data_IF_560632147859
#
_entry.id   IF_560632147859
#
_cell.length_a   1.000
_cell.length_b   1.000
_cell.length_c   1.000
_cell.angle_alpha   90.00
_cell.angle_beta   90.00
_cell.angle_gamma   90.00
#
_symmetry.space_group_name_H-M   'P 1'
#
loop_
_entity.id
_entity.type
_entity.pdbx_description
1 polymer ?
#
# COMPACT_ATOMS: atom_id res chain seq x y z
N UNK A 1 16.62 34.37 22.83
CA UNK A 1 15.91 33.54 22.74
C UNK A 1 16.39 33.14 20.83
N UNK A 2 16.20 31.59 21.18
CA UNK A 2 16.12 30.72 19.92
C UNK A 2 14.66 30.91 19.40
N UNK A 3 14.68 31.64 18.16
CA UNK A 3 13.49 31.51 17.08
C UNK A 3 13.33 30.28 16.50
N UNK A 4 12.86 29.22 16.95
CA UNK A 4 11.78 28.40 15.89
C UNK A 4 11.16 28.90 15.01
N UNK A 5 11.85 29.52 14.19
CA UNK A 5 10.99 29.81 12.95
C UNK A 5 9.81 28.55 12.09
N UNK A 6 9.24 28.17 12.84
CA UNK A 6 7.92 26.97 11.86
C UNK A 6 8.30 26.80 10.66
N UNK A 7 9.09 25.96 9.82
CA UNK A 7 9.16 25.83 8.60
C UNK A 7 7.31 26.02 7.90
N UNK A 8 7.31 27.13 6.77
CA UNK A 8 5.98 27.44 6.23
C UNK A 8 6.28 25.99 5.08
N UNK A 9 5.56 25.10 5.25
CA UNK A 9 5.33 24.20 3.63
C UNK A 9 4.37 24.57 3.07
N UNK A 10 4.87 24.95 1.94
CA UNK A 10 3.95 24.31 0.40
C UNK A 10 3.17 23.28 0.28
N UNK A 11 1.91 22.87 0.94
CA UNK A 11 1.39 21.81 0.56
C UNK A 11 1.35 22.02 -1.14
N UNK A 12 1.64 21.90 -2.33
CA UNK A 12 1.41 22.16 -3.46
C UNK A 12 1.47 21.23 -4.44
N UNK A 13 2.29 20.36 -3.60
CA UNK A 13 2.30 18.99 -4.91
C UNK A 13 1.11 18.27 -4.53
N UNK A 14 0.29 18.01 -5.61
CA UNK A 14 -1.07 16.93 -6.20
C UNK A 14 -0.65 15.84 -5.18
N UNK A 15 0.35 15.21 -4.57
CA UNK A 15 0.39 13.86 -4.15
C UNK A 15 0.79 14.43 -2.51
N UNK A 16 0.35 15.46 -2.21
CA UNK A 16 0.74 15.67 -1.07
C UNK A 16 -1.19 14.80 -0.02
N UNK A 17 -0.78 14.53 0.54
CA UNK A 17 -1.92 13.83 1.64
C UNK A 17 -3.17 14.67 1.41
N UNK A 18 -3.11 16.08 1.41
CA UNK A 18 -4.29 17.25 1.42
C UNK A 18 -4.54 17.34 0.34
N UNK A 19 -4.08 16.99 -0.98
CA UNK A 19 -4.38 17.33 -2.43
C UNK A 19 -4.63 16.00 -2.63
N UNK A 20 -4.75 14.65 -2.15
CA UNK A 20 -4.99 13.63 -2.60
C UNK A 20 -6.61 13.70 -2.13
N UNK A 21 -8.01 13.34 -3.59
CA UNK A 21 -9.10 13.18 -3.55
C UNK A 21 -9.43 11.86 -2.81
N UNK A 22 -9.47 11.77 -1.35
CA UNK A 22 -9.81 10.58 -0.73
C UNK A 22 -10.17 10.85 0.44
N UNK A 23 -10.88 10.06 1.49
CA UNK A 23 -11.50 10.62 2.63
C UNK A 23 -10.28 9.58 3.79
N UNK A 24 -9.44 9.56 4.25
CA UNK A 24 -8.83 9.50 5.09
C UNK A 24 -9.90 8.47 6.20
N UNK A 25 -9.19 7.47 7.05
CA UNK A 25 -7.88 6.60 6.52
C UNK A 25 -8.58 5.98 5.04
N UNK A 26 -7.15 5.98 3.94
CA UNK A 26 -8.30 5.43 2.97
C UNK A 26 -6.55 4.14 2.69
N UNK A 27 -6.38 3.54 1.69
CA UNK A 27 -5.70 2.86 0.83
C UNK A 27 -5.34 3.53 -0.09
N UNK A 28 -4.01 3.22 -1.02
CA UNK A 28 -4.07 4.08 -2.66
C UNK A 28 -2.85 3.18 -3.01
N UNK A 29 -2.39 3.41 -4.55
CA UNK A 29 -1.07 2.26 -5.14
C UNK A 29 -0.41 3.97 -5.30
N UNK A 30 0.74 3.66 -5.29
CA UNK A 30 1.76 4.92 -5.63
C UNK A 30 3.09 4.11 -6.14
N UNK A 31 3.00 5.05 -6.98
CA UNK A 31 2.38 5.86 -8.03
C UNK A 31 1.13 5.38 -8.66
N UNK A 32 0.24 6.34 -9.22
CA UNK A 32 -1.47 6.05 -9.44
C UNK A 32 -1.43 5.95 -10.82
N UNK A 33 -0.27 5.95 -11.40
CA UNK A 33 0.19 5.50 -12.81
C UNK A 33 1.48 5.27 -12.97
N UNK A 34 1.20 4.29 -13.83
CA UNK A 34 3.10 3.75 -14.29
C UNK A 34 2.82 3.71 -15.63
N UNK A 35 3.66 3.90 -16.10
CA UNK A 35 3.87 4.05 -18.11
C UNK A 35 5.04 2.93 -18.08
N UNK A 36 4.88 1.88 -19.15
CA UNK A 36 6.31 0.81 -18.96
C UNK A 36 6.22 0.36 -20.55
N UNK A 37 7.09 0.03 -20.60
CA UNK A 37 7.35 -0.92 -21.88
C UNK A 37 7.46 -2.05 -21.75
N UNK A 38 7.30 -3.22 -22.28
CA UNK A 38 7.46 -4.77 -22.46
C UNK A 38 8.65 -4.83 -21.91
N UNK A 39 8.37 -5.69 -21.00
CA UNK A 39 10.23 -6.72 -20.65
C UNK A 39 10.57 -5.66 -19.52
N UNK A 40 10.29 -4.58 -19.22
CA UNK A 40 10.67 -3.33 -18.05
C UNK A 40 9.94 -4.37 -16.41
N UNK A 41 11.11 -4.23 -15.52
CA UNK A 41 10.48 -4.63 -14.18
C UNK A 41 9.67 -2.74 -13.70
N UNK A 42 8.49 -3.20 -13.12
CA UNK A 42 7.95 -2.08 -12.53
C UNK A 42 7.69 -2.57 -11.22
N UNK A 43 7.17 -1.12 -10.31
CA UNK A 43 6.69 -1.20 -8.48
C UNK A 43 5.50 -0.48 -8.65
N UNK A 44 4.64 -1.18 -7.49
CA UNK A 44 3.69 0.21 -7.05
C UNK A 44 3.55 -0.30 -5.41
N UNK A 45 3.25 0.62 -4.75
CA UNK A 45 3.52 0.75 -3.15
C UNK A 45 2.06 0.59 -3.09
N UNK A 46 1.25 -0.15 -2.15
CA UNK A 46 0.16 -0.18 -1.53
C UNK A 46 0.35 0.97 -0.22
N UNK A 47 -0.08 1.58 -0.40
CA UNK A 47 -0.05 2.77 0.39
C UNK A 47 -1.10 3.44 1.63
N UNK A 48 -0.79 3.59 2.83
CA UNK A 48 -1.93 3.39 3.77
C UNK A 48 -2.06 5.35 4.02
N UNK A 49 -3.31 6.38 4.21
CA UNK A 49 -3.47 7.45 4.71
C UNK A 49 -3.91 7.52 5.90
N UNK A 50 -3.28 8.25 6.89
CA UNK A 50 -3.82 8.23 8.13
C UNK A 50 -4.54 7.16 8.66
N UNK A 51 -4.15 5.97 8.57
CA UNK A 51 -4.70 4.85 8.92
C UNK A 51 -4.57 4.76 10.58
N UNK A 52 -5.08 3.91 11.24
CA UNK A 52 -5.84 4.21 12.93
C UNK A 52 -4.05 2.66 13.06
N UNK A 53 -4.17 2.34 14.11
CA UNK A 53 -3.13 1.77 14.89
C UNK A 53 -3.19 -0.10 13.83
N UNK A 54 -2.25 -0.91 13.27
CA UNK A 54 -2.61 -2.15 13.36
C UNK A 54 -2.40 -3.08 13.65
N UNK A 55 -2.03 -4.51 13.76
CA UNK A 55 -1.01 -5.22 13.89
C UNK A 55 -1.50 -6.45 12.49
N UNK A 56 -2.21 -6.36 11.82
CA UNK A 56 -2.15 -6.70 10.57
C UNK A 56 -2.81 -6.74 9.47
N UNK A 57 -2.51 -6.74 8.35
CA UNK A 57 -3.42 -6.92 7.00
C UNK A 57 -3.90 -7.83 6.10
N UNK A 58 -5.68 -8.01 5.43
CA UNK A 58 -5.36 -8.50 4.07
C UNK A 58 -5.55 -7.69 3.13
N UNK A 59 -4.62 -7.48 2.20
CA UNK A 59 -4.88 -6.65 0.95
C UNK A 59 -5.40 -8.10 -0.25
N UNK A 60 -6.51 -7.74 -0.31
CA UNK A 60 -7.12 -8.18 -1.75
C UNK A 60 -6.69 -7.00 -2.84
N UNK A 61 -5.63 -7.32 -3.82
CA UNK A 61 -5.16 -6.47 -4.69
C UNK A 61 -5.64 -7.13 -6.16
N UNK A 62 -6.42 -6.50 -6.89
CA UNK A 62 -6.90 -7.02 -7.83
C UNK A 62 -6.23 -6.45 -9.49
N UNK A 63 -6.26 -7.10 -10.51
CA UNK A 63 -5.36 -6.66 -11.53
C UNK A 63 -5.97 -7.67 -12.50
N UNK A 64 -5.58 -6.76 -14.16
CA UNK A 64 -5.70 -7.53 -15.26
C UNK A 64 -4.22 -8.07 -15.47
N UNK A 65 -4.44 -9.70 -15.17
CA UNK A 65 -3.56 -10.58 -15.13
C UNK A 65 -3.50 -10.79 -17.12
N UNK A 66 -2.25 -10.81 -17.27
CA UNK A 66 -1.71 -11.32 -18.94
C UNK A 66 -0.84 -9.87 -19.27
N UNK A 67 -1.04 -8.74 -19.26
CA UNK A 67 -0.25 -7.65 -19.59
C UNK A 67 1.15 -7.99 -18.44
N UNK A 68 0.70 -8.10 -17.40
CA UNK A 68 1.49 -8.23 -15.92
C UNK A 68 1.54 -9.47 -15.59
N UNK A 69 2.59 -9.68 -14.52
CA UNK A 69 2.34 -10.93 -13.66
C UNK A 69 3.31 -10.18 -12.50
N UNK A 70 3.00 -11.20 -11.50
CA UNK A 70 3.53 -10.40 -10.06
C UNK A 70 4.71 -11.46 -10.06
N UNK A 71 5.96 -10.38 -9.33
CA UNK A 71 7.50 -11.27 -9.39
C UNK A 71 7.71 -11.88 -7.72
N UNK A 72 7.15 -10.29 -6.69
CA UNK A 72 7.15 -10.61 -5.14
C UNK A 72 6.54 -8.99 -4.74
N UNK A 73 6.06 -9.69 -3.65
CA UNK A 73 5.78 -8.41 -2.25
C UNK A 73 6.76 -8.56 -1.58
N UNK A 74 7.24 -7.26 -0.91
CA UNK A 74 7.94 -6.96 0.04
C UNK A 74 7.07 -5.41 1.29
N UNK A 75 7.14 -6.25 2.45
CA UNK A 75 6.81 -5.11 3.05
C UNK A 75 7.27 -4.12 3.50
N UNK A 76 6.17 -3.11 3.62
CA UNK A 76 6.81 -1.51 3.98
C UNK A 76 6.70 -1.40 5.44
N UNK A 77 7.46 -0.07 5.70
CA UNK A 77 7.56 -0.10 7.53
C UNK A 77 6.51 0.50 8.27
N UNK A 78 4.95 0.21 7.82
CA UNK A 78 3.87 0.35 8.16
C UNK A 78 3.88 -0.72 9.35
N UNK A 79 3.65 -1.66 9.04
CA UNK A 79 4.30 -3.21 10.40
C UNK A 79 5.70 -3.43 10.48
N UNK A 80 6.36 -2.62 10.57
CA UNK A 80 7.69 -2.74 10.94
C UNK A 80 8.07 -2.25 12.33
N UNK A 81 8.61 -3.21 13.58
CA UNK A 81 8.60 -2.54 14.89
C UNK A 81 9.88 -2.95 15.16
N UNK A 82 10.48 -3.38 16.36
CA UNK A 82 11.87 -3.95 16.51
C UNK A 82 12.07 -5.42 15.93
N UNK A 83 10.99 -6.22 14.92
CA UNK A 83 11.03 -7.37 14.24
C UNK A 83 10.79 -6.57 12.93
N UNK A 84 10.89 -7.36 12.12
CA UNK A 84 10.84 -7.36 10.56
C UNK A 84 9.24 -8.11 10.24
N UNK A 85 8.52 -7.51 9.80
CA UNK A 85 7.30 -7.64 9.47
C UNK A 85 7.24 -9.43 9.09
N UNK A 86 5.88 -9.66 9.19
CA UNK A 86 5.80 -11.25 8.63
C UNK A 86 4.94 -10.74 6.94
N UNK A 87 5.03 -11.62 6.02
CA UNK A 87 4.56 -12.04 4.90
C UNK A 87 4.04 -13.42 4.40
N UNK A 88 2.92 -13.06 4.09
CA UNK A 88 2.40 -14.31 2.86
C UNK A 88 1.45 -13.60 1.71
N UNK A 89 1.50 -14.01 0.85
CA UNK A 89 1.35 -14.04 -0.72
C UNK A 89 0.71 -15.26 -1.22
N UNK A 90 -0.42 -15.09 -1.48
CA UNK A 90 -1.43 -15.74 -2.97
C UNK A 90 -1.80 -15.10 -4.14
N UNK A 91 -1.16 -15.64 -5.29
CA UNK A 91 -1.67 -15.21 -6.65
C UNK A 91 -2.00 -15.88 -7.38
N UNK A 92 -3.38 -15.82 -7.57
CA UNK A 92 -4.46 -16.93 -8.27
C UNK A 92 -5.23 -16.02 -9.48
N UNK A 93 -4.78 -15.78 -10.91
CA UNK A 93 -5.24 -14.86 -12.10
C UNK A 93 -5.78 -13.56 -11.76
N UNK A 94 -5.20 -12.63 -11.55
CA UNK A 94 -5.27 -11.46 -10.93
C UNK A 94 -6.31 -11.08 -10.13
N UNK A 95 -6.07 -11.88 -9.25
CA UNK A 95 -6.38 -11.85 -7.56
C UNK A 95 -5.31 -12.05 -6.85
N UNK A 96 -4.44 -11.09 -6.04
CA UNK A 96 -3.49 -11.06 -5.27
C UNK A 96 -3.39 -10.33 -3.72
N UNK A 97 -3.53 -11.78 -3.12
CA UNK A 97 -3.95 -11.89 -1.55
C UNK A 97 -2.83 -11.71 -0.53
N UNK A 98 -2.58 -10.58 -0.05
CA UNK A 98 -1.58 -10.26 0.69
C UNK A 98 -1.76 -10.47 2.26
N UNK A 99 -0.74 -10.94 3.04
CA UNK A 99 -0.78 -11.35 4.41
C UNK A 99 -0.18 -10.61 4.79
N UNK A 100 0.16 -9.35 5.85
CA UNK A 100 1.20 -8.73 6.81
C UNK A 100 0.68 -8.70 7.98
N UNK A 101 1.42 -9.32 8.97
CA UNK A 101 1.49 -9.04 10.42
C UNK A 101 2.74 -8.60 10.80
N UNK A 102 2.15 -7.47 11.90
CA UNK A 102 3.44 -7.07 13.05
C UNK A 102 4.03 -8.40 13.66
N UNK A 103 4.93 -8.76 13.80
CA UNK A 103 5.69 -9.37 15.14
C UNK A 103 5.99 -8.72 16.30
N UNK A 104 4.71 -9.07 17.46
CA UNK A 104 5.24 -8.26 18.37
C UNK A 104 6.66 -8.29 19.28
N UNK A 105 7.13 -6.97 20.52
CA UNK A 105 8.32 -7.31 20.88
C UNK A 105 7.48 -7.05 22.49
N UNK A 106 8.67 -6.70 22.93
CA UNK A 106 8.56 -6.26 24.54
C UNK A 106 7.61 -4.77 24.52
N UNK A 107 7.83 -3.87 23.88
CA UNK A 107 7.73 -2.64 23.83
C UNK A 107 5.88 -2.20 22.98
N UNK A 108 5.75 -3.18 22.08
CA UNK A 108 4.32 -3.16 21.24
C UNK A 108 3.87 -4.38 20.27
N UNK A 109 2.58 -4.44 20.37
CA UNK A 109 1.77 -5.31 19.85
C UNK A 109 1.46 -5.42 18.96
N UNK A 110 1.44 -3.63 18.27
CA UNK A 110 0.88 -3.43 17.16
C UNK A 110 1.61 -2.15 16.29
N UNK A 111 1.55 -1.84 15.59
CA UNK A 111 1.94 -0.35 14.83
C UNK A 111 1.50 1.05 15.46
N UNK A 112 2.12 2.05 15.42
CA UNK A 112 1.60 3.82 15.74
C UNK A 112 0.30 4.01 14.76
N UNK A 113 0.27 3.42 13.64
CA UNK A 113 -0.67 3.90 12.29
C UNK A 113 0.43 5.35 12.03
N UNK A 114 -1.23 5.81 11.06
CA UNK A 114 -0.38 7.40 10.32
C UNK A 114 -0.40 7.17 8.52
N UNK A 115 0.58 7.84 8.23
CA UNK A 115 0.97 7.32 6.39
C UNK A 115 2.07 7.28 6.35
N UNK A 116 1.66 5.72 5.99
CA UNK A 116 2.94 4.79 5.71
C UNK A 116 2.44 3.81 4.41
N UNK A 117 3.76 3.57 3.65
CA UNK A 117 3.70 1.94 2.83
C UNK A 117 3.33 0.79 3.20
N UNK A 118 2.24 -0.08 2.92
CA UNK A 118 2.50 -0.83 3.75
C UNK A 118 3.15 -2.11 2.86
N UNK A 119 2.92 -2.06 1.73
CA UNK A 119 4.20 -3.22 1.27
C UNK A 119 4.28 -2.78 -0.40
N UNK A 120 5.56 -3.25 -1.11
CA UNK A 120 6.07 -2.64 -2.69
C UNK A 120 5.24 -4.05 -3.16
N UNK A 121 4.68 -4.10 -4.34
CA UNK A 121 4.66 -5.19 -5.12
C UNK A 121 5.13 -4.40 -6.45
N UNK A 122 6.28 -6.04 -6.90
CA UNK A 122 6.82 -5.80 -7.47
C UNK A 122 6.03 -6.69 -8.86
N UNK A 123 6.25 -6.32 -10.07
CA UNK A 123 5.68 -6.39 -11.51
C UNK A 123 6.66 -6.74 -12.85
N UNK A 124 6.67 -7.46 -13.20
CA UNK A 124 7.24 -8.45 -14.99
C UNK A 124 6.22 -7.64 -15.63
N UNK A 125 6.66 -7.12 -16.49
CA UNK A 125 5.29 -6.82 -17.59
C UNK A 125 5.66 -7.57 -19.16
N UNK A 126 4.77 -8.53 -19.41
CA UNK A 126 4.61 -9.65 -20.54
C UNK A 126 4.21 -9.17 -21.65
N UNK A 127 3.48 -8.40 -21.85
CA UNK A 127 2.79 -7.74 -23.17
C UNK A 127 1.82 -6.62 -23.18
N UNK A 128 1.58 -5.83 -24.36
CA UNK A 128 0.99 -4.53 -24.33
C UNK A 128 -0.22 -4.87 -23.56
N UNK A 129 -0.93 -3.54 -23.17
CA UNK A 129 -1.90 -3.43 -22.22
C UNK A 129 -1.89 -2.78 -21.47
N UNK A 130 -3.80 -2.30 -21.05
CA UNK A 130 -3.47 -1.58 -19.45
C UNK A 130 -3.91 -2.48 -18.45
N UNK A 131 -3.65 -2.24 -17.48
CA UNK A 131 -4.15 -2.78 -16.25
C UNK A 131 -4.70 -1.89 -15.18
N UNK A 132 -5.77 -2.03 -14.43
CA UNK A 132 -6.20 -1.11 -13.29
C UNK A 132 -6.42 -2.16 -12.36
N UNK A 133 -5.79 -1.59 -11.31
CA UNK A 133 -5.66 -1.90 -9.31
C UNK A 133 -6.82 -1.36 -9.03
N UNK A 134 -7.46 -2.29 -8.23
CA UNK A 134 -8.11 -2.20 -7.61
C UNK A 134 -8.35 -3.12 -6.17
N UNK A 135 -8.69 -2.24 -5.28
CA UNK A 135 -8.81 -3.40 -3.76
C UNK A 135 -10.22 -3.60 -3.82
N UNK A 136 -9.88 -5.31 -3.69
CA UNK A 136 -11.11 -6.44 -3.34
C UNK A 136 -11.97 -5.89 -2.29
N UNK A 137 -13.06 -6.97 -1.65
CA UNK A 137 -14.19 -6.46 -0.80
C UNK A 137 -13.31 -7.12 0.45
N UNK A 138 -12.30 -8.18 0.01
CA UNK A 138 -11.80 -8.58 1.08
C UNK A 138 -10.73 -8.29 2.17
N UNK A 139 -10.34 -7.11 1.39
CA UNK A 139 -9.31 -6.05 1.91
C UNK A 139 -9.76 -5.70 3.65
N UNK A 140 -8.49 -5.36 4.35
CA UNK A 140 -8.71 -5.43 6.10
C UNK A 140 -7.87 -4.99 6.57
N UNK A 141 -7.75 -4.25 7.74
CA UNK A 141 -6.49 -4.31 8.74
C UNK A 141 -7.52 -4.62 9.96
N UNK A 142 -6.50 -5.14 11.08
CA UNK A 142 -7.01 -5.60 12.20
C UNK A 142 -6.24 -5.29 13.39
N UNK A 143 -6.37 -4.57 14.37
CA UNK A 143 -5.61 -4.24 15.49
C UNK A 143 -5.03 -5.18 16.24
N UNK A 144 -4.29 -5.28 17.33
CA UNK A 144 -4.20 -6.23 18.33
C UNK A 144 -5.20 -7.21 19.04
N UNK A 145 -5.80 -6.55 19.32
CA UNK A 145 -7.31 -7.06 19.64
C UNK A 145 -8.05 -8.13 18.90
N UNK A 146 -7.79 -7.82 17.69
CA UNK A 146 -8.18 -8.36 16.60
C UNK A 146 -9.29 -8.11 15.96
N UNK A 147 -9.80 -6.45 16.86
CA UNK A 147 -10.41 -5.47 16.09
C UNK A 147 -10.64 -5.10 15.05
N UNK A 148 -11.44 -5.00 14.37
CA UNK A 148 -11.34 -3.93 12.40
C UNK A 148 -11.03 -2.72 12.63
N UNK A 149 -9.60 -2.46 11.97
CA UNK A 149 -9.30 -1.24 11.96
C UNK A 149 -10.37 -0.56 10.27
N UNK A 150 -10.58 0.79 10.61
CA UNK A 150 -11.40 1.26 9.68
C UNK A 150 -10.92 1.30 8.34
N UNK A 151 -10.90 1.58 7.46
CA UNK A 151 -10.72 2.24 5.97
C UNK A 151 -12.15 2.94 5.43
N UNK A 152 -12.13 4.08 5.04
CA UNK A 152 -13.11 4.97 4.49
C UNK A 152 -13.24 4.89 3.17
N UNK A 153 -11.96 4.96 2.56
CA UNK A 153 -11.70 4.97 0.97
C UNK A 153 -10.60 4.48 0.06
N UNK A 154 -10.91 3.78 -0.63
CA UNK A 154 -9.95 3.35 -1.75
C UNK A 154 -9.24 4.06 -2.85
N UNK A 155 -8.31 4.17 -3.32
CA UNK A 155 -7.75 4.69 -4.39
C UNK A 155 -7.53 3.88 -4.97
N UNK A 156 -7.34 3.67 -7.15
CA UNK A 156 -7.29 2.95 -7.78
C UNK A 156 -5.53 3.31 -8.36
N UNK A 157 -5.09 2.44 -9.00
CA UNK A 157 -4.02 2.49 -10.06
C UNK A 157 -4.30 1.99 -11.03
N UNK A 158 -2.93 2.67 -12.13
CA UNK A 158 -3.16 2.16 -13.36
C UNK A 158 -1.76 1.45 -14.17
N UNK A 159 -1.65 0.75 -14.85
CA UNK A 159 0.00 0.18 -15.55
C UNK A 159 -0.88 0.23 -16.63
N UNK A 160 -0.03 0.99 -17.67
CA UNK A 160 0.02 1.22 -19.35
C UNK A 160 1.25 0.22 -19.60
N UNK A 161 1.46 -0.46 -20.25
CA UNK A 161 2.23 -1.31 -20.97
C UNK A 161 2.27 -1.06 -22.40
N UNK A 162 3.09 -0.43 -22.75
CA UNK A 162 3.71 -0.02 -24.56
C UNK A 162 4.95 -1.33 -25.11
#
# INVERSE_FOLDING_TARGET
MFSCEEANYELDNPFDPENMDLDPPALFFHPPEINAIVGSPISVELYGLKLDPAAAAHLDVRYDWGSVTVDSVVPGPFFTGENNPMEVTVDEQGVLDIFLYYLPDMESDQNEGGTWSLATVYFSTLSTGESELLYGPNTRLRDANNDSVRIRDFGTGYINVE
#
